data_IF_341507266389
#
_entry.id   IF_341507266389
#
_cell.length_a   1.000
_cell.length_b   1.000
_cell.length_c   1.000
_cell.angle_alpha   90.00
_cell.angle_beta   90.00
_cell.angle_gamma   90.00
#
_symmetry.space_group_name_H-M   'P 1'
#
loop_
_entity.id
_entity.type
_entity.pdbx_description
1 polymer ?
#
# COMPACT_ATOMS: atom_id res chain seq x y z
N UNK A 1 24.05 5.45 5.14
CA UNK A 1 23.56 5.19 6.52
C UNK A 1 22.78 4.72 5.90
N UNK A 2 22.25 3.37 5.96
CA UNK A 2 21.10 2.05 5.85
C UNK A 2 19.97 2.67 6.55
N UNK A 3 18.42 2.98 5.62
CA UNK A 3 17.47 3.02 6.11
C UNK A 3 16.95 1.63 6.69
N UNK A 4 16.91 2.07 8.26
CA UNK A 4 16.22 0.58 9.18
C UNK A 4 14.97 0.55 8.84
N UNK A 5 15.07 -0.84 8.39
CA UNK A 5 13.54 -1.61 8.51
C UNK A 5 12.70 -0.91 9.66
N UNK A 6 11.78 -0.42 9.77
CA UNK A 6 10.90 -0.18 10.99
C UNK A 6 10.70 -1.74 12.11
N UNK A 7 10.88 -1.02 13.11
CA UNK A 7 11.34 -2.23 14.23
C UNK A 7 9.72 -3.18 14.06
N UNK A 8 9.62 -4.14 13.68
CA UNK A 8 8.62 -5.02 13.40
C UNK A 8 7.93 -5.31 12.42
N UNK A 9 8.97 -4.89 10.44
CA UNK A 9 8.75 -5.40 9.40
C UNK A 9 9.54 -6.33 9.32
N UNK A 10 8.87 -7.48 8.39
CA UNK A 10 9.44 -8.36 7.93
C UNK A 10 10.88 -8.38 6.76
N UNK A 11 11.76 -8.77 6.45
CA UNK A 11 12.51 -8.45 5.35
C UNK A 11 11.87 -8.75 4.38
N UNK A 12 11.52 -9.91 4.29
CA UNK A 12 10.05 -9.91 2.79
C UNK A 12 8.99 -9.28 2.68
N UNK A 13 8.91 -8.41 3.55
CA UNK A 13 7.13 -7.34 3.89
C UNK A 13 8.28 -5.89 3.04
N UNK A 14 9.55 -5.81 2.65
CA UNK A 14 9.45 -4.99 1.57
C UNK A 14 9.58 -5.13 0.25
N UNK A 15 8.55 -3.88 -0.65
CA UNK A 15 8.38 -4.57 -1.91
C UNK A 15 9.78 -4.39 -3.17
N UNK A 16 9.71 -5.60 -3.46
CA UNK A 16 10.81 -5.60 -4.43
C UNK A 16 11.35 -4.43 -5.95
N UNK A 17 10.44 -3.56 -5.63
CA UNK A 17 10.55 -2.37 -6.35
C UNK A 17 11.12 -0.87 -5.26
N UNK A 18 11.75 -0.16 -6.10
CA UNK A 18 11.70 1.36 -5.62
C UNK A 18 10.83 2.21 -5.89
N UNK A 19 10.68 3.36 -5.13
CA UNK A 19 9.51 4.92 -5.32
C UNK A 19 10.31 5.68 -6.29
N UNK A 20 11.52 5.29 -6.67
CA UNK A 20 12.24 5.69 -7.91
C UNK A 20 11.66 5.84 -9.16
N UNK A 21 11.49 4.60 -9.16
CA UNK A 21 11.20 3.39 -10.42
C UNK A 21 9.63 3.61 -10.39
N UNK A 22 9.15 3.30 -9.41
CA UNK A 22 7.68 4.04 -9.51
C UNK A 22 7.68 5.44 -10.33
N UNK A 23 7.83 6.49 -9.55
CA UNK A 23 7.99 7.21 -10.10
C UNK A 23 8.48 7.91 -11.71
N UNK A 24 9.28 7.19 -12.07
CA UNK A 24 10.11 6.75 -13.30
C UNK A 24 8.57 6.68 -14.52
N UNK A 25 8.10 5.36 -13.84
CA UNK A 25 6.55 4.83 -14.98
C UNK A 25 5.41 5.67 -14.76
N UNK A 26 5.39 6.77 -13.27
CA UNK A 26 4.42 7.85 -13.26
C UNK A 26 4.32 8.60 -14.59
N UNK A 27 6.12 8.58 -14.78
CA UNK A 27 6.10 9.91 -16.00
C UNK A 27 6.20 8.93 -17.33
N UNK A 28 5.60 8.16 -17.59
CA UNK A 28 5.22 7.25 -19.04
C UNK A 28 6.82 6.70 -18.79
N UNK A 29 7.77 6.43 -17.89
CA UNK A 29 8.91 5.72 -18.35
C UNK A 29 8.91 4.43 -18.06
N UNK A 30 9.03 3.58 -18.84
CA UNK A 30 9.35 1.59 -18.42
C UNK A 30 10.80 1.96 -17.91
N UNK A 31 11.02 1.40 -16.62
CA UNK A 31 12.49 1.36 -15.96
C UNK A 31 12.31 -0.21 -15.43
N UNK A 32 13.03 -1.01 -16.07
CA UNK A 32 13.59 -2.34 -15.45
C UNK A 32 13.87 -1.84 -14.05
N UNK A 33 12.90 -2.46 -12.78
CA UNK A 33 13.40 -1.89 -11.43
C UNK A 33 13.13 -2.83 -10.33
N UNK A 34 12.91 -4.18 -10.82
CA UNK A 34 12.14 -5.43 -9.94
C UNK A 34 13.75 -5.54 -8.97
N UNK A 35 13.80 -5.95 -8.31
CA UNK A 35 15.46 -6.39 -7.23
C UNK A 35 15.21 -7.97 -7.05
N UNK A 36 16.28 -8.68 -7.94
CA UNK A 36 16.13 -10.44 -7.63
C UNK A 36 16.17 -10.43 -6.30
N UNK A 37 17.04 -10.06 -5.10
CA UNK A 37 16.88 -10.08 -3.89
C UNK A 37 17.43 -8.27 -3.22
N UNK A 38 16.97 -8.52 -2.04
CA UNK A 38 17.67 -7.29 -1.17
C UNK A 38 19.03 -6.90 -0.97
N UNK A 39 19.72 -7.98 -1.23
CA UNK A 39 21.56 -8.22 -1.49
C UNK A 39 21.76 -8.10 -2.95
N UNK A 40 20.74 -7.70 -4.16
CA UNK A 40 21.45 -7.67 -5.81
C UNK A 40 22.03 -6.36 -5.42
N UNK A 41 23.19 -6.30 -6.48
CA UNK A 41 23.81 -5.08 -6.93
C UNK A 41 23.32 -3.79 -7.26
N UNK A 42 21.98 -4.21 -8.03
CA UNK A 42 21.05 -3.05 -8.40
C UNK A 42 20.69 -2.54 -7.35
N UNK A 43 19.95 -3.30 -6.31
CA UNK A 43 19.51 -2.53 -4.87
C UNK A 43 20.67 -1.41 -4.49
N UNK A 44 21.54 -2.20 -4.00
CA UNK A 44 22.70 -2.24 -3.73
C UNK A 44 23.54 -0.32 -3.99
N UNK A 45 23.44 -0.35 -5.50
CA UNK A 45 23.73 0.64 -6.40
C UNK A 45 22.62 1.63 -6.23
N UNK A 46 21.53 1.27 -6.22
CA UNK A 46 20.43 2.35 -6.26
C UNK A 46 20.63 3.20 -5.06
N UNK A 47 20.76 2.29 -3.98
CA UNK A 47 20.85 2.83 -2.12
C UNK A 47 21.94 3.56 -2.11
N UNK A 48 23.33 3.70 -2.97
CA UNK A 48 24.34 4.07 -2.70
C UNK A 48 24.24 5.23 -3.51
N UNK A 49 23.46 5.69 -4.94
CA UNK A 49 23.57 7.16 -5.48
C UNK A 49 22.69 7.85 -4.63
N UNK A 50 23.50 9.36 -5.13
CA UNK A 50 22.85 10.57 -4.36
C UNK A 50 21.77 10.53 -3.56
N UNK A 51 20.32 10.26 -3.72
CA UNK A 51 19.31 10.33 -3.69
C UNK A 51 19.16 8.69 -2.71
N UNK A 52 18.40 8.86 -1.59
CA UNK A 52 17.77 7.92 -0.51
C UNK A 52 16.29 7.05 -1.30
N UNK A 53 17.38 6.47 -2.25
CA UNK A 53 16.48 5.16 -2.63
C UNK A 53 15.98 4.49 -1.76
N UNK A 54 14.11 5.04 -1.57
CA UNK A 54 13.28 4.32 -0.74
C UNK A 54 12.43 3.17 -1.11
N UNK A 55 12.56 1.99 -0.97
CA UNK A 55 12.10 1.16 -1.42
C UNK A 55 10.11 1.20 -0.49
N UNK A 56 9.38 0.57 -1.95
CA UNK A 56 8.10 1.36 -1.95
C UNK A 56 7.21 0.28 -0.13
N UNK A 57 6.61 1.54 0.38
CA UNK A 57 6.39 0.83 2.30
C UNK A 57 4.92 -0.01 1.82
N UNK A 58 5.13 -1.27 3.06
CA UNK A 58 4.07 -2.46 2.74
C UNK A 58 2.18 -1.27 3.31
N UNK A 59 2.39 -0.51 3.72
CA UNK A 59 0.93 0.07 3.59
C UNK A 59 0.53 0.22 2.31
N UNK A 60 1.43 0.71 1.08
CA UNK A 60 0.65 0.62 0.17
C UNK A 60 0.82 -1.02 -0.92
N UNK A 61 0.45 -1.64 -0.08
CA UNK A 61 0.43 -3.31 -0.75
C UNK A 61 -0.61 -3.54 -1.90
N UNK A 62 -1.88 -2.62 -1.49
CA UNK A 62 -2.89 -2.91 -2.52
C UNK A 62 -2.56 -2.25 -4.19
N UNK A 63 -2.17 -1.15 -3.69
CA UNK A 63 -1.69 -0.34 -4.72
C UNK A 63 0.06 -0.79 -5.60
N UNK A 64 0.73 -1.32 -4.40
CA UNK A 64 1.46 -2.79 -5.74
C UNK A 64 0.96 -3.47 -6.37
N UNK A 65 -0.04 -4.32 -6.20
CA UNK A 65 -0.35 -5.31 -6.64
C UNK A 65 -1.02 -5.05 -7.66
N UNK A 66 -1.46 -3.97 -8.04
CA UNK A 66 -2.37 -3.24 -9.26
C UNK A 66 -1.25 -2.84 -10.01
N UNK A 67 -0.39 -2.16 -9.68
CA UNK A 67 0.76 -1.80 -10.27
C UNK A 67 1.81 -3.06 -11.00
N UNK A 68 2.11 -3.98 -10.14
CA UNK A 68 2.78 -5.05 -10.52
C UNK A 68 1.37 -6.25 -11.96
N UNK A 69 0.58 -5.95 -11.02
CA UNK A 69 -0.71 -6.57 -12.29
C UNK A 69 -0.44 -6.15 -14.20
N UNK A 70 -0.60 -4.77 -13.99
CA UNK A 70 -0.46 -3.94 -14.94
C UNK A 70 1.08 -4.03 -15.56
N UNK A 71 1.80 -4.61 -14.84
CA UNK A 71 3.50 -4.56 -15.26
C UNK A 71 3.55 -5.45 -16.02
N UNK A 72 3.24 -6.88 -15.32
CA UNK A 72 2.91 -8.15 -16.09
C UNK A 72 2.11 -8.45 -17.34
N UNK A 73 1.29 -7.93 -17.58
CA UNK A 73 0.17 -7.75 -18.55
C UNK A 73 1.14 -6.59 -19.94
N UNK A 74 2.06 -5.51 -19.67
CA UNK A 74 2.96 -5.19 -20.15
C UNK A 74 3.68 -5.43 -20.84
N UNK A 75 4.29 -6.15 -19.72
CA UNK A 75 5.52 -7.36 -20.14
C UNK A 75 5.13 -8.34 -21.31
N UNK A 76 3.91 -8.76 -21.00
CA UNK A 76 3.36 -10.15 -21.98
C UNK A 76 3.16 -9.46 -23.12
N UNK A 77 3.07 -8.70 -23.33
CA UNK A 77 2.76 -7.98 -25.14
C UNK A 77 4.00 -8.12 -26.03
N UNK A 78 3.68 -8.87 -27.15
CA UNK A 78 4.57 -8.89 -28.39
C UNK A 78 5.05 -7.00 -28.46
N UNK A 79 6.50 -6.97 -29.44
CA UNK A 79 6.66 -5.60 -29.59
C UNK A 79 6.06 -5.10 -31.17
N UNK A 80 5.77 -4.16 -30.64
CA UNK A 80 4.98 -3.63 -31.91
C UNK A 80 3.38 -3.73 -31.72
N UNK A 81 2.48 -4.21 -30.83
CA UNK A 81 1.20 -4.90 -30.21
C UNK A 81 0.92 -3.16 -30.30
N UNK A 82 -0.38 -2.52 -31.16
CA UNK A 82 -1.05 -1.40 -30.42
C UNK A 82 -1.67 -0.94 -29.48
N UNK A 83 -1.83 -2.31 -28.92
CA UNK A 83 -2.33 -2.38 -27.28
C UNK A 83 -1.28 -2.40 -25.96
N UNK A 84 -0.06 -1.96 -26.69
CA UNK A 84 1.14 -1.49 -25.75
C UNK A 84 1.37 -0.06 -25.27
N UNK A 85 0.40 0.73 -26.07
CA UNK A 85 0.68 1.94 -25.61
C UNK A 85 -0.79 2.13 -24.27
N UNK A 86 -1.53 1.53 -24.43
CA UNK A 86 -2.78 1.19 -23.39
C UNK A 86 -2.46 0.68 -22.52
N UNK A 87 -1.72 -0.41 -22.29
CA UNK A 87 -1.54 -1.17 -21.36
C UNK A 87 -0.15 -0.31 -20.54
N UNK A 88 1.01 0.09 -21.45
CA UNK A 88 1.80 1.49 -20.50
C UNK A 88 0.88 2.60 -20.15
N UNK A 89 -0.55 2.77 -20.26
CA UNK A 89 -0.81 3.85 -19.57
C UNK A 89 -1.58 3.68 -18.23
N UNK A 90 -1.73 2.21 -18.29
CA UNK A 90 -2.29 1.97 -17.10
C UNK A 90 -1.15 1.64 -16.29
N UNK A 91 -0.48 0.97 -16.36
CA UNK A 91 1.17 1.08 -15.59
C UNK A 91 0.97 2.41 -15.25
N UNK A 92 1.47 3.14 -16.24
CA UNK A 92 1.40 4.57 -15.44
C UNK A 92 0.39 5.79 -14.47
N UNK A 93 -0.92 5.24 -14.91
CA UNK A 93 -2.01 5.96 -13.86
C UNK A 93 -1.80 4.49 -12.68
N UNK A 94 -1.54 3.40 -12.30
CA UNK A 94 -1.31 2.30 -11.22
C UNK A 94 -0.27 3.18 -10.46
N UNK A 95 1.18 3.47 -11.43
CA UNK A 95 2.46 4.21 -10.57
C UNK A 95 1.91 5.32 -10.28
N UNK A 96 1.22 6.30 -10.65
CA UNK A 96 0.91 7.95 -10.30
C UNK A 96 0.23 7.22 -8.76
N UNK A 97 -1.08 6.70 -9.09
CA UNK A 97 -2.04 6.43 -7.65
C UNK A 97 -1.22 5.98 -6.20
N UNK A 98 -0.29 4.75 -6.83
CA UNK A 98 0.90 4.28 -5.61
C UNK A 98 1.71 5.13 -5.01
N UNK A 99 2.12 6.20 -6.47
CA UNK A 99 3.21 7.35 -5.67
C UNK A 99 2.20 8.54 -5.00
N UNK A 100 0.91 8.99 -5.31
CA UNK A 100 0.10 9.78 -4.61
C UNK A 100 -0.01 9.17 -3.22
N UNK A 101 -0.58 8.08 -3.17
CA UNK A 101 -0.83 7.11 -1.45
C UNK A 101 0.58 7.35 -0.93
N UNK A 102 1.96 7.38 -1.21
CA UNK A 102 2.84 7.36 -0.73
C UNK A 102 3.11 8.51 -0.40
N UNK A 103 3.20 9.71 -0.84
CA UNK A 103 3.57 11.15 -0.87
C UNK A 103 1.93 11.85 0.26
N UNK A 104 0.87 11.34 -0.07
CA UNK A 104 -0.38 11.53 1.09
C UNK A 104 0.19 11.31 2.22
N UNK A 105 0.25 9.89 2.70
CA UNK A 105 0.85 9.26 3.91
C UNK A 105 1.91 10.10 4.54
N UNK A 106 3.00 10.04 4.01
CA UNK A 106 4.42 10.75 4.25
C UNK A 106 4.33 11.94 4.71
N UNK A 107 3.06 12.90 4.06
CA UNK A 107 2.71 14.53 4.29
C UNK A 107 2.22 14.55 5.55
N UNK A 108 0.93 13.28 5.78
CA UNK A 108 -0.15 12.89 7.10
C UNK A 108 0.88 12.91 8.11
N UNK A 109 1.96 12.14 8.15
CA UNK A 109 2.96 11.85 9.40
C UNK A 109 3.68 12.89 9.48
N UNK A 110 4.32 14.05 8.64
CA UNK A 110 5.09 14.89 9.10
C UNK A 110 4.00 15.96 9.64
N UNK A 111 2.80 16.24 9.23
CA UNK A 111 1.62 17.57 10.27
C UNK A 111 1.10 16.60 11.27
N UNK A 112 0.68 15.18 11.63
CA UNK A 112 0.73 15.05 12.40
C UNK A 112 1.49 14.10 13.35
N UNK A 113 1.76 14.62 14.17
CA UNK A 113 2.97 14.04 15.27
C UNK A 113 2.12 12.49 16.10
N UNK A 114 3.37 11.41 16.02
CA UNK A 114 2.61 10.33 16.68
C UNK A 114 2.19 10.58 18.00
N UNK A 115 2.17 11.53 18.83
CA UNK A 115 0.81 11.75 19.66
C UNK A 115 -0.64 11.46 19.34
N UNK A 116 -0.67 12.96 18.45
CA UNK A 116 -1.78 13.05 17.39
C UNK A 116 -2.18 11.70 16.79
N UNK A 117 -1.68 11.25 16.34
CA UNK A 117 -1.91 10.29 15.37
C UNK A 117 -2.68 8.57 16.79
N UNK A 118 -1.84 8.87 17.38
CA UNK A 118 -2.11 7.79 18.54
C UNK A 118 -3.64 8.21 19.13
N UNK A 119 -3.76 9.14 19.49
CA UNK A 119 -4.73 10.28 20.21
C UNK A 119 -6.10 9.72 19.31
N UNK A 120 -6.01 10.48 17.91
CA UNK A 120 -7.12 10.32 16.99
C UNK A 120 -7.60 8.29 16.88
N UNK A 121 -6.46 8.15 17.23
CA UNK A 121 -6.43 6.30 16.81
C UNK A 121 -7.29 5.81 17.86
N UNK A 122 -6.96 6.31 19.28
CA UNK A 122 -7.57 5.70 20.40
C UNK A 122 -8.99 6.16 20.57
N UNK A 123 -9.16 7.27 20.09
CA UNK A 123 -11.29 7.70 20.05
C UNK A 123 -12.01 6.85 19.14
N UNK A 124 -11.15 6.50 17.91
CA UNK A 124 -11.84 5.84 17.18
C UNK A 124 -12.28 4.48 17.95
N UNK A 125 -11.03 3.55 18.07
CA UNK A 125 -11.53 2.33 18.92
C UNK A 125 -12.26 2.25 20.52
N UNK A 126 -12.58 3.46 20.90
CA UNK A 126 -13.67 3.99 21.91
C UNK A 126 -14.93 4.20 21.30
N UNK A 127 -15.28 4.36 19.91
CA UNK A 127 -16.72 4.73 19.66
C UNK A 127 -16.76 3.51 18.61
N UNK A 128 -15.78 2.42 18.21
CA UNK A 128 -16.11 1.61 17.46
C UNK A 128 -16.72 0.50 18.87
N UNK A 129 -15.92 0.66 19.79
CA UNK A 129 -16.43 -0.28 21.17
C UNK A 129 -17.84 -0.06 21.56
N UNK A 130 -18.02 1.06 21.65
CA UNK A 130 -19.47 2.03 22.30
C UNK A 130 -20.32 1.17 21.00
N UNK A 131 -20.09 1.27 19.85
CA UNK A 131 -20.86 0.58 18.73
C UNK A 131 -21.21 -0.72 18.78
N UNK A 132 -20.30 -1.31 19.22
CA UNK A 132 -20.13 -2.69 19.14
C UNK A 132 -21.01 -3.09 20.44
N UNK A 133 -20.85 -2.76 21.57
CA UNK A 133 -21.69 -3.04 22.94
C UNK A 133 -23.31 -2.73 22.32
N UNK A 134 -23.44 -1.45 22.15
CA UNK A 134 -24.83 -0.95 21.25
C UNK A 134 -25.71 -2.02 20.90
N UNK A 135 -24.88 -2.12 19.67
CA UNK A 135 -25.26 -3.72 18.03
C UNK A 135 -25.73 -5.23 19.24
N UNK A 136 -24.85 -5.40 19.89
CA UNK A 136 -24.67 -6.34 20.99
C UNK A 136 -25.83 -6.57 21.88
N UNK A 137 -26.42 -5.03 22.73
CA UNK A 137 -27.48 -5.16 23.43
C UNK A 137 -29.06 -5.47 21.96
N UNK A 138 -28.77 -4.77 21.29
CA UNK A 138 -29.61 -5.16 20.50
C UNK A 138 -30.21 -6.39 19.71
N UNK A 139 -29.10 -7.26 19.83
CA UNK A 139 -29.25 -8.10 19.06
C UNK A 139 -29.48 -9.30 20.27
N UNK A 140 -29.51 -9.46 21.46
CA UNK A 140 -29.84 -9.90 22.78
C UNK A 140 -31.36 -9.42 22.77
N UNK A 141 -31.93 -8.08 22.91
CA UNK A 141 -33.23 -8.07 22.72
C UNK A 141 -34.42 -8.68 21.74
N UNK A 142 -33.28 -8.37 20.85
CA UNK A 142 -34.17 -9.46 19.44
C UNK A 142 -34.38 -11.10 19.49
N UNK A 143 -33.35 -11.58 20.43
CA UNK A 143 -33.15 -12.66 20.56
C UNK A 143 -34.11 -13.40 21.70
N UNK A 144 -34.29 -12.31 22.59
CA UNK A 144 -34.87 -12.79 23.22
C UNK A 144 -36.86 -12.50 23.41
N UNK A 145 -37.38 -11.52 21.75
CA UNK A 145 -38.12 -11.67 21.43
C UNK A 145 -38.36 -12.33 20.74
N UNK A 146 -37.56 -12.90 19.72
CA UNK A 146 -37.94 -14.12 19.14
C UNK A 146 -38.14 -15.88 19.82
N UNK A 147 -37.35 -16.00 20.74
CA UNK A 147 -37.57 -16.75 21.92
C UNK A 147 -39.00 -16.52 22.59
N UNK A 148 -39.82 -15.54 22.50
CA UNK A 148 -41.17 -15.64 23.39
C UNK A 148 -42.38 -15.66 21.85
N UNK A 149 -42.16 -14.90 20.83
CA UNK A 149 -42.69 -15.32 19.77
C UNK A 149 -42.48 -16.93 19.09
N UNK A 150 -41.44 -17.67 19.22
CA UNK A 150 -41.66 -18.78 18.67
C UNK A 150 -42.17 -20.26 19.28
N UNK A 151 -43.10 -19.59 20.11
CA UNK A 151 -43.17 -20.99 21.27
C UNK A 151 -44.90 -21.19 20.99
N UNK A 152 -45.59 -20.92 19.44
CA UNK A 152 -46.74 -21.02 19.06
C UNK A 152 -46.37 -22.07 18.16
#
# INVERSE_FOLDING_TARGET
MPVRCPVGALPEAFQVMCLRAVKAMARGRFVDSRFASRGSKKCVYCTTQKDVCTPVPIYVAEEFAILEGALEEYQGLPEGNDGRAASMAEVQEAARTLSLCVQVTRAQDKTLGVPELLTASHHLLGQVLEQVSALSCRVASLEAQVARGGGG
#
